data_IF_068937291347
#
_entry.id   IF_068937291347
#
_cell.length_a   1.000
_cell.length_b   1.000
_cell.length_c   1.000
_cell.angle_alpha   90.00
_cell.angle_beta   90.00
_cell.angle_gamma   90.00
#
_symmetry.space_group_name_H-M   'P 1'
#
loop_
_entity.id
_entity.type
_entity.pdbx_description
1 polymer ?
#
# COMPACT_ATOMS: atom_id res chain seq x y z
N UNK A 1 -5.74 -29.87 -15.07
CA UNK A 1 -7.14 -30.18 -14.30
C UNK A 1 -6.99 -29.45 -13.27
N UNK A 2 -7.74 -28.32 -12.99
CA UNK A 2 -8.24 -27.73 -11.61
C UNK A 2 -8.81 -28.18 -10.93
N UNK A 3 -8.85 -28.91 -9.79
CA UNK A 3 -9.37 -29.07 -8.63
C UNK A 3 -10.76 -27.99 -8.46
N UNK A 4 -11.51 -28.83 -8.35
CA UNK A 4 -12.68 -27.75 -8.11
C UNK A 4 -12.86 -27.70 -6.52
N UNK A 5 -13.37 -26.96 -6.52
CA UNK A 5 -13.40 -26.55 -4.94
C UNK A 5 -14.45 -26.44 -3.99
N UNK A 6 -15.12 -26.76 -2.91
CA UNK A 6 -16.00 -26.81 -2.17
C UNK A 6 -17.14 -25.29 -2.50
N UNK A 7 -15.85 -24.24 -2.35
CA UNK A 7 -16.97 -23.11 -2.76
C UNK A 7 -17.47 -22.77 -3.89
N UNK A 8 -16.87 -23.50 -4.90
CA UNK A 8 -17.33 -23.19 -5.80
C UNK A 8 -18.48 -24.21 -6.56
N UNK A 9 -18.25 -25.14 -5.74
CA UNK A 9 -19.92 -26.40 -5.87
C UNK A 9 -21.11 -25.39 -5.27
N UNK A 10 -20.99 -24.89 -4.17
CA UNK A 10 -22.03 -23.77 -3.51
C UNK A 10 -22.40 -22.15 -4.67
N UNK A 11 -21.31 -21.95 -5.19
CA UNK A 11 -21.80 -20.57 -5.80
C UNK A 11 -22.28 -21.70 -7.65
N UNK A 12 -22.17 -22.96 -7.87
CA UNK A 12 -22.73 -23.22 -8.87
C UNK A 12 -24.20 -23.50 -8.53
N UNK A 13 -24.37 -24.58 -7.11
CA UNK A 13 -25.98 -24.64 -6.73
C UNK A 13 -26.80 -22.87 -6.73
N UNK A 14 -26.04 -22.41 -6.44
CA UNK A 14 -26.60 -20.84 -6.15
C UNK A 14 -26.64 -20.12 -7.46
N UNK A 15 -25.58 -20.09 -8.36
CA UNK A 15 -26.40 -19.96 -9.77
C UNK A 15 -27.25 -20.36 -10.82
N UNK A 16 -27.50 -21.91 -10.55
CA UNK A 16 -28.45 -22.99 -11.20
C UNK A 16 -29.95 -22.11 -10.25
N UNK A 17 -29.98 -22.53 -9.06
CA UNK A 17 -31.10 -21.97 -8.21
C UNK A 17 -31.85 -20.36 -8.49
N UNK A 18 -30.47 -19.85 -8.01
CA UNK A 18 -31.78 -17.77 -8.19
C UNK A 18 -31.22 -17.11 -9.76
N UNK A 19 -30.29 -18.05 -10.50
CA UNK A 19 -29.61 -17.44 -11.99
C UNK A 19 -30.11 -17.92 -13.04
N UNK A 20 -31.16 -18.85 -12.98
CA UNK A 20 -31.38 -19.87 -14.05
C UNK A 20 -31.08 -19.19 -15.72
N UNK A 21 -31.20 -17.88 -15.55
CA UNK A 21 -30.89 -17.77 -17.69
C UNK A 21 -29.27 -17.50 -17.51
N UNK A 22 -28.51 -17.03 -16.72
CA UNK A 22 -27.21 -16.76 -16.45
C UNK A 22 -26.21 -18.31 -16.36
N UNK A 23 -27.05 -19.29 -15.73
CA UNK A 23 -26.69 -20.81 -15.73
C UNK A 23 -26.65 -21.34 -17.16
N UNK A 24 -28.04 -21.02 -17.75
CA UNK A 24 -28.26 -22.13 -19.40
C UNK A 24 -27.58 -21.28 -20.29
N UNK A 25 -26.91 -20.08 -20.18
CA UNK A 25 -25.63 -18.88 -21.14
C UNK A 25 -24.22 -19.86 -20.97
N UNK A 26 -24.19 -20.12 -19.60
CA UNK A 26 -22.80 -20.49 -19.09
C UNK A 26 -22.54 -22.26 -19.82
N UNK A 27 -24.25 -22.76 -19.67
CA UNK A 27 -24.02 -24.04 -20.12
C UNK A 27 -23.82 -24.14 -21.79
N UNK A 28 -24.70 -23.38 -22.51
CA UNK A 28 -24.62 -23.05 -23.95
C UNK A 28 -23.18 -22.26 -24.22
N UNK A 29 -22.32 -21.77 -23.60
CA UNK A 29 -20.74 -21.66 -23.76
C UNK A 29 -20.52 -19.58 -24.69
N UNK A 30 -21.94 -19.52 -23.89
CA UNK A 30 -22.04 -17.84 -24.29
C UNK A 30 -21.32 -16.86 -23.49
N UNK A 31 -21.07 -17.49 -22.09
CA UNK A 31 -20.38 -17.37 -20.85
C UNK A 31 -19.09 -18.06 -20.92
N UNK A 32 -18.12 -17.36 -21.50
CA UNK A 32 -16.73 -18.63 -21.46
C UNK A 32 -16.08 -19.17 -20.19
N UNK A 33 -16.71 -18.74 -18.35
CA UNK A 33 -16.08 -19.40 -17.64
C UNK A 33 -17.51 -18.95 -16.39
N UNK A 34 -17.23 -20.21 -15.81
CA UNK A 34 -18.18 -20.10 -14.09
C UNK A 34 -17.87 -18.77 -13.79
N UNK A 35 -16.13 -18.56 -13.21
CA UNK A 35 -16.40 -17.18 -12.42
C UNK A 35 -16.99 -16.26 -13.14
N UNK A 36 -17.16 -16.29 -14.75
CA UNK A 36 -17.18 -14.79 -15.42
C UNK A 36 -19.26 -14.68 -14.82
N UNK A 37 -19.67 -16.22 -14.49
CA UNK A 37 -20.94 -15.97 -14.38
C UNK A 37 -21.48 -15.58 -13.05
N UNK A 38 -20.70 -16.21 -12.04
CA UNK A 38 -20.63 -15.66 -10.74
C UNK A 38 -20.79 -14.17 -11.22
N UNK A 39 -20.06 -13.69 -11.38
CA UNK A 39 -19.55 -11.62 -11.69
C UNK A 39 -20.56 -11.35 -11.76
N UNK A 40 -21.23 -11.94 -12.86
CA UNK A 40 -22.86 -11.77 -14.01
C UNK A 40 -23.68 -11.83 -12.73
N UNK A 41 -23.54 -12.86 -12.52
CA UNK A 41 -25.39 -13.05 -11.24
C UNK A 41 -24.75 -12.47 -9.44
N UNK A 42 -23.71 -11.22 -9.84
CA UNK A 42 -23.49 -10.77 -7.97
C UNK A 42 -23.55 -11.92 -7.04
N UNK A 43 -22.99 -13.19 -7.59
CA UNK A 43 -22.07 -13.98 -6.62
C UNK A 43 -20.78 -13.28 -5.89
N UNK A 44 -20.21 -13.31 -6.57
CA UNK A 44 -18.89 -12.98 -6.49
C UNK A 44 -17.95 -11.50 -7.48
N UNK A 45 -17.56 -10.84 -6.52
CA UNK A 45 -16.71 -9.41 -6.82
C UNK A 45 -16.11 -9.46 -7.97
N UNK A 46 -15.78 -8.69 -9.02
CA UNK A 46 -14.74 -8.58 -10.01
C UNK A 46 -13.45 -8.24 -9.26
N UNK A 47 -12.93 -8.98 -9.73
CA UNK A 47 -11.21 -9.21 -9.02
C UNK A 47 -10.75 -7.93 -9.66
N UNK A 48 -10.30 -7.00 -9.17
CA UNK A 48 -9.58 -5.57 -8.27
C UNK A 48 -8.07 -5.92 -9.64
N UNK A 49 -7.88 -4.79 -10.21
CA UNK A 49 -6.07 -4.65 -11.04
C UNK A 49 -5.00 -5.42 -9.77
N UNK A 50 -4.78 -4.88 -8.36
CA UNK A 50 -3.95 -4.83 -7.67
C UNK A 50 -4.10 -6.36 -7.24
N UNK A 51 -5.82 -6.98 -6.62
CA UNK A 51 -5.83 -8.47 -6.95
C UNK A 51 -5.18 -9.56 -8.10
N UNK A 52 -5.44 -8.87 -9.19
CA UNK A 52 -4.90 -9.61 -10.19
C UNK A 52 -3.17 -9.50 -10.54
N UNK A 53 -2.31 -8.38 -10.04
CA UNK A 53 -1.06 -8.28 -10.00
C UNK A 53 -0.46 -9.42 -8.85
N UNK A 54 -1.20 -9.10 -7.43
CA UNK A 54 -0.40 -9.71 -6.64
C UNK A 54 -1.25 -11.39 -6.69
N UNK A 55 -2.20 -11.75 -7.63
CA UNK A 55 -2.20 -13.71 -8.05
C UNK A 55 -1.14 -13.91 -8.89
N UNK A 56 -0.70 -12.91 -10.01
CA UNK A 56 0.49 -13.23 -10.90
C UNK A 56 1.98 -13.24 -10.26
N UNK A 57 1.81 -12.33 -9.47
CA UNK A 57 3.08 -12.53 -8.48
C UNK A 57 3.40 -13.62 -8.09
N UNK A 58 2.53 -13.81 -7.22
CA UNK A 58 2.73 -15.40 -6.11
C UNK A 58 2.88 -16.86 -7.30
N UNK A 59 2.56 -16.58 -8.71
CA UNK A 59 2.57 -17.24 -9.68
C UNK A 59 4.32 -16.95 -10.40
N UNK A 60 4.35 -15.79 -10.26
CA UNK A 60 5.60 -15.95 -11.02
C UNK A 60 6.89 -16.83 -10.94
N UNK A 61 7.46 -17.44 -11.71
CA UNK A 61 9.53 -17.64 -11.38
C UNK A 61 9.82 -16.66 -10.53
N UNK A 62 11.27 -16.97 -10.38
CA UNK A 62 12.10 -16.01 -9.84
C UNK A 62 12.56 -14.93 -10.65
N UNK A 63 13.08 -15.54 -12.23
CA UNK A 63 13.30 -14.84 -13.00
C UNK A 63 12.43 -13.60 -13.61
N UNK A 64 11.13 -14.31 -13.58
CA UNK A 64 10.24 -13.03 -13.90
C UNK A 64 9.86 -12.26 -12.79
N UNK A 65 9.69 -12.33 -11.70
CA UNK A 65 10.29 -11.33 -10.34
C UNK A 65 10.87 -10.71 -10.50
N UNK A 66 12.30 -10.98 -10.95
CA UNK A 66 13.03 -10.40 -11.09
C UNK A 66 13.12 -8.92 -12.28
N UNK A 67 12.44 -9.64 -13.29
CA UNK A 67 12.59 -8.66 -14.02
C UNK A 67 11.45 -7.96 -13.95
N UNK A 68 10.34 -8.07 -12.96
CA UNK A 68 9.16 -7.05 -13.26
C UNK A 68 10.19 -5.95 -11.68
N UNK A 69 11.18 -6.34 -11.22
CA UNK A 69 11.46 -5.59 -10.20
C UNK A 69 12.40 -4.56 -10.59
N UNK A 70 13.20 -4.97 -11.81
CA UNK A 70 14.39 -3.98 -12.51
C UNK A 70 13.58 -3.36 -13.88
N UNK A 71 12.61 -3.48 -13.97
CA UNK A 71 11.12 -2.52 -15.07
C UNK A 71 11.03 -1.75 -14.00
N UNK A 72 10.56 -2.11 -12.62
CA UNK A 72 9.40 -1.17 -11.60
C UNK A 72 11.05 -0.46 -11.16
N UNK A 73 12.16 -1.01 -10.83
CA UNK A 73 13.25 0.79 -10.55
C UNK A 73 13.29 1.69 -11.88
N UNK A 74 13.54 0.90 -12.76
CA UNK A 74 13.90 1.90 -13.85
C UNK A 74 12.57 2.83 -14.46
N UNK A 75 11.55 2.20 -13.45
CA UNK A 75 10.25 3.35 -13.74
C UNK A 75 10.34 4.29 -12.51
N UNK A 76 12.00 4.39 -11.39
CA UNK A 76 11.65 5.13 -10.27
C UNK A 76 11.08 4.80 -9.45
N UNK A 77 9.94 3.69 -9.10
CA UNK A 77 9.79 2.78 -8.16
C UNK A 77 10.76 2.58 -7.12
N UNK A 78 11.68 2.37 -6.24
CA UNK A 78 12.83 2.54 -5.38
C UNK A 78 12.08 1.26 -4.55
N UNK A 79 12.33 -0.18 -4.98
CA UNK A 79 12.68 -1.47 -3.41
C UNK A 79 13.07 -0.55 -2.10
N UNK A 80 12.07 -0.80 -1.19
CA UNK A 80 12.67 -0.12 0.08
C UNK A 80 13.50 -1.65 0.57
N UNK A 81 15.29 -1.34 0.16
CA UNK A 81 15.88 -2.13 0.25
C UNK A 81 15.76 -3.25 1.67
N UNK A 82 15.79 -4.13 1.45
CA UNK A 82 16.30 -5.07 2.86
C UNK A 82 17.59 -4.58 3.08
N UNK A 83 17.92 -4.12 3.98
CA UNK A 83 19.62 -4.08 4.88
C UNK A 83 20.10 -5.49 5.02
N UNK A 84 20.65 -5.99 3.82
CA UNK A 84 21.69 -7.27 4.06
C UNK A 84 22.99 -5.92 4.18
N UNK A 85 24.08 -6.66 5.15
CA UNK A 85 25.33 -6.35 6.18
C UNK A 85 26.13 -6.14 5.25
N UNK A 86 26.75 -4.93 4.72
CA UNK A 86 28.36 -4.70 4.97
C UNK A 86 29.38 -5.11 3.67
N UNK A 87 30.75 -4.58 3.69
CA UNK A 87 31.47 -3.12 4.53
C UNK A 87 31.56 -2.06 3.70
N UNK A 88 31.67 -0.83 4.23
CA UNK A 88 32.46 0.35 4.39
C UNK A 88 33.41 1.15 2.99
N UNK A 89 33.08 2.08 3.11
CA UNK A 89 34.31 2.61 4.02
C UNK A 89 34.31 3.91 4.81
N UNK A 90 34.33 3.99 6.25
CA UNK A 90 34.76 5.40 6.66
C UNK A 90 33.77 6.67 6.86
N UNK A 91 33.08 7.13 7.90
CA UNK A 91 32.87 7.89 8.49
C UNK A 91 32.52 7.69 10.09
N UNK A 92 33.10 7.96 11.00
CA UNK A 92 32.27 8.10 12.66
C UNK A 92 31.03 8.73 12.35
N UNK A 93 29.83 8.01 12.78
CA UNK A 93 29.09 8.53 14.00
C UNK A 93 27.93 7.55 14.07
N UNK A 94 27.93 6.35 15.19
CA UNK A 94 27.23 5.31 15.58
C UNK A 94 25.59 6.07 15.78
N UNK A 95 24.90 6.18 14.75
CA UNK A 95 23.27 6.94 14.81
C UNK A 95 22.92 5.67 14.48
N UNK A 96 21.83 5.15 15.56
CA UNK A 96 20.94 4.16 14.93
C UNK A 96 19.99 4.20 14.01
N UNK A 97 20.21 3.03 12.97
CA UNK A 97 19.55 2.75 11.83
C UNK A 97 18.17 3.37 11.92
N UNK A 98 17.91 4.67 11.54
CA UNK A 98 16.26 5.17 11.81
C UNK A 98 15.22 4.46 10.65
N UNK A 99 13.86 4.09 11.75
CA UNK A 99 13.40 3.65 10.80
C UNK A 99 12.76 5.03 10.03
N UNK A 100 12.68 5.15 8.63
CA UNK A 100 12.19 5.95 7.60
C UNK A 100 10.72 6.61 8.05
N UNK A 101 10.39 7.72 7.92
CA UNK A 101 9.02 8.50 8.37
C UNK A 101 8.48 8.54 7.32
N UNK A 102 8.44 7.90 6.35
CA UNK A 102 7.46 7.86 4.57
C UNK A 102 7.91 7.08 3.89
N UNK A 103 7.05 6.75 2.79
CA UNK A 103 7.30 6.30 1.65
C UNK A 103 6.78 7.03 0.58
N UNK A 104 8.24 7.81 0.20
CA UNK A 104 8.07 8.80 -0.66
C UNK A 104 7.72 10.02 -0.30
N UNK A 105 6.62 10.69 -0.64
CA UNK A 105 6.15 11.59 -0.58
C UNK A 105 4.59 11.48 0.63
N UNK A 106 4.30 10.53 0.75
CA UNK A 106 3.49 10.34 1.83
C UNK A 106 3.88 9.43 3.37
N UNK A 107 3.24 10.14 4.68
CA UNK A 107 4.05 9.47 5.76
C UNK A 107 3.68 8.50 5.94
N UNK A 108 3.88 7.59 6.70
CA UNK A 108 3.09 6.13 7.27
C UNK A 108 2.49 6.38 8.51
N UNK A 109 2.01 5.32 8.83
CA UNK A 109 0.61 5.24 9.47
C UNK A 109 0.83 5.62 10.92
N UNK A 110 2.60 4.62 11.08
CA UNK A 110 2.75 4.82 12.40
C UNK A 110 3.63 6.11 12.42
N UNK A 111 4.05 7.01 11.59
CA UNK A 111 4.80 8.21 11.69
C UNK A 111 3.43 9.24 12.02
N UNK A 112 2.05 8.74 11.29
CA UNK A 112 1.46 9.53 11.50
C UNK A 112 0.78 9.40 13.03
N UNK A 113 0.80 8.46 13.57
CA UNK A 113 -0.04 8.59 15.51
C UNK A 113 1.57 8.89 16.10
N UNK A 114 2.90 8.33 15.95
CA UNK A 114 3.66 9.04 16.22
C UNK A 114 3.39 10.87 16.37
N UNK A 115 3.14 11.76 15.38
CA UNK A 115 3.24 12.80 15.41
C UNK A 115 1.61 13.18 16.26
N UNK A 116 0.96 12.11 15.88
CA UNK A 116 -0.62 12.60 16.78
C UNK A 116 -0.42 12.59 18.54
N UNK A 117 0.66 11.34 19.02
CA UNK A 117 0.48 11.52 20.51
C UNK A 117 1.68 12.73 20.80
N UNK A 118 2.62 12.91 20.12
CA UNK A 118 3.64 14.31 20.68
C UNK A 118 3.20 15.31 20.27
N UNK A 119 1.79 15.67 19.53
CA UNK A 119 1.31 16.60 19.51
C UNK A 119 -0.21 16.69 20.25
N UNK A 120 -0.94 15.61 20.97
CA UNK A 120 -1.48 15.07 21.92
C UNK A 120 -0.82 15.23 23.54
N UNK A 121 0.64 15.02 23.48
CA UNK A 121 1.46 15.40 25.08
C UNK A 121 1.36 17.15 24.73
N UNK A 122 2.00 17.41 23.82
CA UNK A 122 1.97 18.92 23.56
C UNK A 122 1.22 20.02 23.96
N UNK A 123 -0.37 19.82 23.84
CA UNK A 123 -1.17 20.06 23.27
C UNK A 123 -1.19 20.95 21.95
N UNK A 124 -0.37 20.55 20.82
CA UNK A 124 -0.10 21.43 19.65
C UNK A 124 -1.13 21.13 18.48
N UNK A 125 -0.92 22.15 17.78
CA UNK A 125 -1.95 21.69 16.15
C UNK A 125 -0.96 21.76 15.37
N UNK A 126 -1.61 21.06 13.74
CA UNK A 126 -0.50 20.56 12.85
C UNK A 126 -0.11 22.29 12.49
N UNK A 127 -0.63 23.49 12.94
CA UNK A 127 0.57 24.42 12.20
C UNK A 127 1.11 24.81 12.78
N UNK A 128 1.27 24.48 14.50
CA UNK A 128 2.10 24.83 15.60
C UNK A 128 3.63 23.83 15.33
N UNK A 129 3.25 22.86 14.76
CA UNK A 129 4.13 21.97 14.46
C UNK A 129 5.10 22.35 13.08
N UNK A 130 4.02 22.77 12.25
CA UNK A 130 4.74 23.37 11.03
C UNK A 130 5.51 24.59 11.47
N UNK A 131 4.75 25.13 12.55
CA UNK A 131 5.96 27.01 12.83
C UNK A 131 7.08 26.43 13.43
N UNK A 132 6.96 25.50 14.24
CA UNK A 132 8.25 25.03 14.85
C UNK A 132 9.59 24.34 14.12
N UNK A 133 9.38 24.11 13.10
CA UNK A 133 9.50 23.74 11.68
C UNK A 133 10.15 24.92 10.93
N UNK A 134 9.46 25.73 11.05
CA UNK A 134 10.05 27.07 10.08
C UNK A 134 9.27 27.30 8.69
N UNK A 135 7.87 25.92 9.01
CA UNK A 135 7.32 25.73 8.08
C UNK A 135 6.14 26.05 7.48
N UNK A 136 5.64 27.36 7.98
CA UNK A 136 4.33 27.96 8.34
C UNK A 136 3.06 27.79 7.34
N UNK A 137 3.87 28.05 6.01
CA UNK A 137 2.98 27.53 5.09
C UNK A 137 2.50 26.28 4.38
N UNK A 138 3.35 25.66 5.07
CA UNK A 138 2.66 24.02 4.68
C UNK A 138 1.38 23.72 6.07
N UNK A 139 0.79 24.23 6.48
CA UNK A 139 0.52 24.28 7.73
C UNK A 139 -0.71 23.26 7.48
N UNK A 140 -1.62 24.09 5.97
CA UNK A 140 -2.63 22.73 5.90
C UNK A 140 -2.30 21.62 5.44
N UNK A 141 -1.16 21.72 4.95
CA UNK A 141 -0.59 19.86 4.31
C UNK A 141 -0.40 19.28 5.00
N UNK A 142 0.20 19.65 6.06
CA UNK A 142 0.50 18.63 7.01
C UNK A 142 -0.75 18.17 7.78
N UNK A 143 -2.18 19.21 8.11
CA UNK A 143 -3.23 18.53 8.37
C UNK A 143 -4.70 17.27 7.25
N UNK A 144 -4.01 17.89 6.02
CA UNK A 144 -4.29 17.24 5.44
C UNK A 144 -3.42 15.41 5.01
N UNK A 145 -2.43 15.53 5.39
CA UNK A 145 -1.56 14.14 5.32
C UNK A 145 -1.70 13.23 7.00
N UNK A 146 -2.54 14.24 8.15
CA UNK A 146 -2.76 13.68 9.09
C UNK A 146 -3.85 13.04 9.13
N UNK A 147 -5.11 13.85 8.53
CA UNK A 147 -6.33 13.17 7.93
C UNK A 147 -6.45 12.38 6.78
N UNK A 148 -6.13 12.35 5.74
CA UNK A 148 -6.46 11.61 4.65
C UNK A 148 -5.20 11.51 4.02
N UNK A 149 -4.33 11.14 5.04
CA UNK A 149 -3.06 11.00 3.70
C UNK A 149 -2.68 11.50 2.53
N UNK A 150 -2.52 12.64 2.89
CA UNK A 150 -2.54 13.75 1.67
C UNK A 150 -0.67 13.72 1.45
N UNK A 151 -0.48 13.74 0.45
CA UNK A 151 0.73 14.30 0.13
C UNK A 151 1.85 15.44 0.30
N UNK A 152 3.18 15.40 0.85
CA UNK A 152 3.90 16.09 1.73
C UNK A 152 5.20 16.61 0.50
N UNK A 153 5.46 17.79 0.87
CA UNK A 153 6.96 18.03 -0.11
C UNK A 153 8.28 17.19 0.98
N UNK A 154 8.86 17.00 -0.19
CA UNK A 154 10.36 16.55 0.40
C UNK A 154 11.14 17.17 1.88
N UNK A 155 10.78 18.25 1.50
CA UNK A 155 11.12 19.39 2.25
C UNK A 155 11.08 19.46 3.57
N UNK A 156 9.49 19.65 3.32
CA UNK A 156 8.48 19.51 4.73
C UNK A 156 8.89 17.86 5.79
N UNK A 157 8.80 16.64 4.87
CA UNK A 157 9.44 15.28 5.42
C UNK A 157 10.74 15.45 6.04
N UNK A 158 11.91 16.20 5.57
CA UNK A 158 13.15 16.25 6.01
C UNK A 158 12.86 16.88 7.43
N UNK A 159 12.53 18.29 6.95
CA UNK A 159 12.12 18.89 8.38
C UNK A 159 11.42 18.19 9.63
N UNK A 160 10.09 17.27 9.19
CA UNK A 160 9.74 16.72 9.89
C UNK A 160 10.02 15.45 10.58
N UNK A 161 11.50 14.76 10.21
CA UNK A 161 12.33 13.89 10.74
C UNK A 161 13.50 14.52 11.54
N UNK A 162 13.55 14.97 11.58
CA UNK A 162 13.98 16.96 12.42
C UNK A 162 13.47 16.86 13.85
N UNK A 163 12.10 17.33 13.66
CA UNK A 163 11.46 17.87 14.57
C UNK A 163 11.06 15.90 15.32
N UNK A 164 10.36 15.12 14.78
CA UNK A 164 10.55 13.80 15.54
C UNK A 164 11.41 13.58 16.27
N UNK A 165 12.83 13.45 15.71
CA UNK A 165 14.02 13.37 16.76
C UNK A 165 14.30 14.28 18.14
N UNK A 166 14.20 15.64 17.85
CA UNK A 166 13.92 16.41 19.21
C UNK A 166 12.48 16.36 19.88
N UNK A 167 11.45 15.74 19.15
CA UNK A 167 10.19 15.81 20.22
C UNK A 167 10.34 14.06 20.78
N UNK A 168 11.15 13.31 20.72
CA UNK A 168 10.81 11.53 21.05
C UNK A 168 10.89 11.51 22.41
N UNK A 169 11.06 11.81 23.50
CA UNK A 169 11.52 12.27 24.32
C UNK A 169 9.85 12.55 25.66
#
# INVERSE_FOLDING_TARGET
>A
MSKKTRRDDAHLQRLKTDFPDIYRALLAGEIGSARKAFVLAGIEPERTRIEKLKNSWAKATDAERDAFLIWLAAKGARPLAPRLTSPAPTSSDPRPAQTPIASGRYLLASTIAEIKAIMDRRRMTPVDVMQEMGCEAEGRALSGALARGASLRLSVIAALEAWLRANRR
#
